data_IF_320985275103
#
_entry.id   IF_320985275103
#
_cell.length_a   1.000
_cell.length_b   1.000
_cell.length_c   1.000
_cell.angle_alpha   90.00
_cell.angle_beta   90.00
_cell.angle_gamma   90.00
#
_symmetry.space_group_name_H-M   'P 1'
#
loop_
_entity.id
_entity.type
_entity.pdbx_description
1 polymer ?
#
# COMPACT_ATOMS: atom_id res chain seq x y z
N UNK A 1 -6.28 -22.13 10.81
CA UNK A 1 -5.87 -20.71 9.86
C UNK A 1 -6.26 -19.92 10.34
N UNK A 2 -5.37 -18.91 10.91
CA UNK A 2 -5.74 -17.49 11.15
C UNK A 2 -5.72 -16.69 10.48
N UNK A 3 -5.55 -15.35 10.83
CA UNK A 3 -5.71 -14.27 9.96
C UNK A 3 -4.07 -13.55 9.23
N UNK A 4 -3.60 -13.87 10.29
CA UNK A 4 -1.87 -13.35 10.14
C UNK A 4 -1.18 -14.56 9.45
N UNK A 5 -1.70 -15.89 9.09
CA UNK A 5 -1.26 -17.08 7.96
C UNK A 5 -2.20 -16.22 6.87
N UNK A 6 -2.96 -15.27 6.67
CA UNK A 6 -3.87 -15.13 5.69
C UNK A 6 -3.20 -13.76 5.16
N UNK A 7 -2.56 -12.79 5.93
CA UNK A 7 -1.76 -11.57 5.61
C UNK A 7 -0.99 -12.26 5.41
N UNK A 8 -0.18 -13.31 5.13
CA UNK A 8 1.61 -13.47 5.49
C UNK A 8 1.15 -14.22 3.85
N UNK A 9 -0.05 -15.08 3.43
CA UNK A 9 0.13 -15.47 2.13
C UNK A 9 -0.05 -14.50 1.22
N UNK A 10 -0.95 -13.47 1.64
CA UNK A 10 -1.75 -12.05 0.88
C UNK A 10 0.06 -11.36 0.29
N UNK A 11 0.62 -11.19 1.21
CA UNK A 11 1.98 -10.47 1.58
C UNK A 11 2.91 -10.98 0.27
N UNK A 12 3.03 -12.22 0.19
CA UNK A 12 3.96 -12.67 -0.65
C UNK A 12 3.42 -12.59 -1.87
N UNK A 13 1.86 -12.09 -2.02
CA UNK A 13 1.58 -11.68 -3.95
C UNK A 13 2.20 -10.34 -3.69
N UNK A 14 1.75 -8.93 -3.18
CA UNK A 14 2.50 -7.73 -2.88
C UNK A 14 3.81 -7.78 -3.29
N UNK A 15 4.45 -9.01 -2.58
CA UNK A 15 5.89 -8.72 -2.64
C UNK A 15 6.53 -9.07 -4.17
N UNK A 16 5.73 -10.28 -4.74
CA UNK A 16 5.91 -10.60 -6.53
C UNK A 16 5.86 -9.31 -6.91
N UNK A 17 4.79 -8.81 -6.90
CA UNK A 17 4.54 -7.69 -7.86
C UNK A 17 5.23 -6.34 -7.16
N UNK A 18 5.69 -6.05 -6.20
CA UNK A 18 7.19 -5.12 -6.05
C UNK A 18 7.83 -5.52 -6.82
N UNK A 19 8.03 -6.68 -6.65
CA UNK A 19 9.56 -6.47 -7.67
C UNK A 19 9.25 -6.22 -9.19
N UNK A 20 8.21 -6.90 -9.55
CA UNK A 20 7.59 -7.02 -11.05
C UNK A 20 8.02 -5.19 -11.09
N UNK A 21 7.71 -4.39 -10.36
CA UNK A 21 7.39 -2.79 -10.53
C UNK A 21 8.42 -2.36 -10.48
N UNK A 22 9.41 -2.93 -9.33
CA UNK A 22 10.59 -2.06 -8.94
C UNK A 22 11.53 -2.29 -10.35
N UNK A 23 11.60 -3.29 -11.23
CA UNK A 23 12.30 -3.59 -12.59
C UNK A 23 11.67 -2.76 -13.36
N UNK A 24 10.56 -2.69 -13.62
CA UNK A 24 9.53 -1.99 -14.77
C UNK A 24 10.02 0.09 -14.59
N UNK A 25 10.24 -0.04 -13.39
CA UNK A 25 10.74 1.76 -13.27
C UNK A 25 12.20 1.58 -12.98
N UNK A 26 13.52 0.23 -13.54
CA UNK A 26 14.57 0.48 -13.60
C UNK A 26 14.15 0.14 -15.28
N UNK A 27 13.97 -0.08 -16.02
CA UNK A 27 13.31 -0.22 -17.45
C UNK A 27 13.53 1.17 -17.70
N UNK A 28 12.31 1.73 -17.34
CA UNK A 28 11.75 3.19 -17.49
C UNK A 28 13.11 4.05 -17.49
N UNK A 29 13.72 4.27 -16.36
CA UNK A 29 14.99 4.92 -15.98
C UNK A 29 16.29 4.68 -17.15
N UNK A 30 16.26 3.54 -17.40
CA UNK A 30 17.18 3.07 -18.43
C UNK A 30 17.14 3.77 -19.53
N UNK A 31 16.11 3.68 -20.26
CA UNK A 31 15.31 3.92 -21.59
C UNK A 31 14.91 5.84 -21.82
N UNK A 32 15.39 6.32 -20.23
CA UNK A 32 14.76 7.53 -20.89
C UNK A 32 16.31 8.24 -20.41
N UNK A 33 17.18 7.55 -19.23
CA UNK A 33 18.63 8.21 -19.61
C UNK A 33 19.41 7.43 -21.11
N UNK A 34 19.17 6.81 -21.24
CA UNK A 34 19.64 6.60 -22.85
C UNK A 34 19.50 7.36 -23.98
N UNK A 35 18.05 7.80 -24.09
CA UNK A 35 17.66 8.50 -25.10
C UNK A 35 18.16 10.24 -24.90
N UNK A 36 18.17 10.70 -23.42
CA UNK A 36 19.06 11.72 -23.07
C UNK A 36 20.22 11.86 -23.51
N UNK A 37 21.39 10.71 -22.69
CA UNK A 37 22.70 10.17 -23.75
C UNK A 37 23.15 10.54 -25.25
N UNK A 38 21.88 10.02 -26.09
CA UNK A 38 21.79 9.63 -27.30
C UNK A 38 21.48 11.32 -28.08
N UNK A 39 20.80 12.02 -27.20
CA UNK A 39 20.43 13.36 -27.57
C UNK A 39 21.62 14.11 -26.83
N UNK A 40 22.74 14.06 -26.40
CA UNK A 40 23.55 14.61 -25.70
C UNK A 40 24.92 15.00 -26.33
N UNK A 41 25.26 13.34 -26.97
CA UNK A 41 26.15 12.96 -28.03
C UNK A 41 25.68 13.48 -29.69
N UNK A 42 24.29 13.67 -29.96
CA UNK A 42 24.22 14.73 -31.35
C UNK A 42 24.26 15.85 -30.93
N UNK A 43 23.85 16.30 -30.26
CA UNK A 43 23.38 17.95 -29.76
C UNK A 43 24.49 18.75 -28.97
N UNK A 44 25.31 18.02 -28.11
CA UNK A 44 26.17 18.67 -27.11
C UNK A 44 24.82 18.56 -25.98
N UNK A 45 25.95 19.90 -25.09
CA UNK A 45 24.77 20.20 -23.89
C UNK A 45 24.46 21.71 -23.88
N UNK A 46 24.12 22.56 -25.10
CA UNK A 46 23.61 23.98 -25.48
C UNK A 46 21.99 24.03 -25.72
N UNK A 47 21.16 24.46 -24.62
CA UNK A 47 19.92 24.56 -24.94
C UNK A 47 19.32 25.12 -26.66
N UNK A 48 20.46 25.93 -26.81
CA UNK A 48 20.30 26.17 -28.29
C UNK A 48 20.21 25.64 -29.22
N UNK A 49 20.53 24.54 -29.15
CA UNK A 49 21.30 23.42 -30.37
C UNK A 49 19.77 22.40 -30.26
N UNK A 50 19.03 22.35 -28.97
CA UNK A 50 17.91 21.69 -28.72
C UNK A 50 16.30 22.36 -29.23
N UNK A 51 17.22 24.09 -29.20
CA UNK A 51 15.56 24.48 -30.15
C UNK A 51 15.66 24.80 -31.25
N UNK A 52 16.67 24.40 -31.85
CA UNK A 52 16.82 24.89 -33.63
C UNK A 52 15.77 23.42 -33.85
N UNK A 53 15.21 23.32 -35.01
CA UNK A 53 14.26 22.20 -35.93
C UNK A 53 13.19 21.44 -34.87
N UNK A 54 12.93 22.17 -33.68
CA UNK A 54 12.01 21.89 -32.46
C UNK A 54 12.55 20.29 -31.48
N UNK A 55 13.89 19.95 -31.72
CA UNK A 55 14.70 18.85 -31.42
C UNK A 55 14.27 18.72 -29.38
N UNK A 56 14.02 19.88 -29.29
CA UNK A 56 13.44 19.83 -27.73
C UNK A 56 12.16 18.33 -27.59
N UNK A 57 11.50 19.22 -28.43
CA UNK A 57 9.87 18.82 -28.11
C UNK A 57 9.66 17.48 -29.07
N UNK A 58 10.79 16.92 -29.88
CA UNK A 58 10.99 15.59 -30.49
C UNK A 58 11.74 14.61 -29.87
N UNK A 59 12.69 15.28 -28.44
CA UNK A 59 13.17 14.52 -27.32
C UNK A 59 11.96 14.01 -26.13
N UNK A 60 11.40 15.48 -26.19
CA UNK A 60 10.27 15.44 -24.81
C UNK A 60 9.53 14.37 -25.50
N UNK A 61 8.47 14.52 -26.54
CA UNK A 61 7.73 13.38 -27.11
C UNK A 61 8.35 12.24 -27.34
N UNK A 62 9.14 11.68 -27.22
CA UNK A 62 10.13 10.40 -27.37
C UNK A 62 9.94 10.20 -26.12
N UNK A 63 10.53 11.11 -24.93
CA UNK A 63 9.93 10.70 -23.64
C UNK A 63 8.80 9.77 -23.12
N UNK A 64 7.82 10.69 -23.37
CA UNK A 64 6.80 10.67 -22.88
C UNK A 64 5.96 9.24 -23.79
N UNK A 65 6.43 8.65 -24.87
CA UNK A 65 6.05 7.71 -25.70
C UNK A 65 6.77 6.90 -24.99
N UNK A 66 7.91 7.13 -24.28
CA UNK A 66 8.33 5.56 -23.45
C UNK A 66 7.99 5.56 -22.00
N UNK A 67 7.48 6.73 -21.39
CA UNK A 67 6.97 7.26 -19.90
C UNK A 67 5.42 6.25 -19.95
N UNK A 68 4.77 6.82 -21.14
CA UNK A 68 3.71 6.30 -21.66
C UNK A 68 3.78 4.88 -21.38
N UNK A 69 4.57 4.06 -21.95
CA UNK A 69 4.29 2.82 -22.48
C UNK A 69 5.04 1.66 -21.51
N UNK A 70 5.96 2.45 -20.25
CA UNK A 70 5.86 1.77 -19.10
C UNK A 70 4.69 1.99 -18.44
N UNK A 71 4.22 3.04 -18.21
CA UNK A 71 3.32 3.35 -17.25
C UNK A 71 2.13 2.21 -17.01
N UNK A 72 1.67 2.24 -18.94
CA UNK A 72 0.64 1.09 -19.25
C UNK A 72 0.85 -0.36 -18.23
N UNK A 73 2.38 -0.76 -18.37
CA UNK A 73 2.26 -1.71 -17.92
C UNK A 73 2.55 -1.88 -16.38
N UNK A 74 3.26 -0.86 -16.02
CA UNK A 74 3.08 -0.63 -14.07
C UNK A 74 1.15 -0.59 -13.61
N UNK A 75 0.65 0.14 -14.48
CA UNK A 75 -1.16 -0.08 -14.51
C UNK A 75 -1.68 -1.68 -14.29
N UNK A 76 -1.55 -2.04 -15.88
CA UNK A 76 -1.59 -3.75 -15.84
C UNK A 76 -0.97 -4.50 -14.70
N UNK A 77 0.30 -3.88 -14.21
CA UNK A 77 0.57 -4.98 -13.10
C UNK A 77 -0.28 -4.88 -11.96
N UNK A 78 -0.26 -3.33 -11.68
CA UNK A 78 -0.81 -3.20 -10.30
C UNK A 78 -2.67 -3.77 -10.21
N UNK A 79 -3.30 -3.57 -11.60
CA UNK A 79 -4.77 -4.19 -11.83
C UNK A 79 -4.70 -5.52 -11.47
N UNK A 80 -3.62 -6.47 -12.06
CA UNK A 80 -3.39 -7.81 -12.22
C UNK A 80 -3.25 -8.10 -10.91
N UNK A 81 -2.14 -7.19 -9.85
CA UNK A 81 -2.37 -7.58 -8.54
C UNK A 81 -3.33 -7.51 -7.38
N UNK A 82 -4.68 -6.23 -7.45
CA UNK A 82 -5.21 -6.31 -7.14
C UNK A 82 -6.43 -7.32 -7.44
N UNK A 83 -6.65 -7.61 -8.57
CA UNK A 83 -7.79 -9.26 -8.99
C UNK A 83 -6.85 -10.28 -8.59
N UNK A 84 -5.71 -10.14 -8.53
CA UNK A 84 -4.95 -11.57 -7.50
C UNK A 84 -5.03 -11.47 -5.84
N UNK A 85 -5.20 -10.35 -5.85
CA UNK A 85 -5.05 -10.06 -4.10
C UNK A 85 -6.86 -10.31 -3.56
N UNK A 86 -7.63 -10.00 -4.35
CA UNK A 86 -9.28 -9.49 -4.32
C UNK A 86 -9.45 -11.45 -4.41
N UNK A 87 -9.04 -11.79 -5.24
CA UNK A 87 -9.63 -13.53 -5.25
C UNK A 87 -9.14 -14.46 -4.40
N UNK A 88 -7.34 -14.38 -3.96
CA UNK A 88 -6.97 -14.66 -2.69
C UNK A 88 -7.45 -14.57 -1.09
N UNK A 89 -7.35 -12.95 -1.37
CA UNK A 89 -8.47 -12.61 -0.36
C UNK A 89 -9.45 -12.84 0.03
N UNK A 90 -10.63 -13.04 -1.01
CA UNK A 90 -11.93 -13.66 -1.07
C UNK A 90 -11.88 -14.89 0.00
N UNK A 91 -11.31 -16.11 -1.21
CA UNK A 91 -10.94 -17.21 -0.76
C UNK A 91 -10.71 -17.75 0.39
N UNK A 92 -9.87 -17.45 1.36
CA UNK A 92 -9.25 -17.15 2.11
C UNK A 92 -10.11 -17.04 3.51
N UNK A 93 -11.08 -15.70 3.34
CA UNK A 93 -11.34 -15.48 4.35
C UNK A 93 -12.91 -16.15 4.10
N UNK A 94 -13.23 -16.67 3.11
CA UNK A 94 -14.41 -18.07 3.32
C UNK A 94 -14.20 -18.86 3.62
N UNK A 95 -12.54 -19.31 4.10
CA UNK A 95 -12.19 -20.36 4.37
C UNK A 95 -11.85 -20.35 5.82
N UNK A 96 -11.54 -19.44 6.08
CA UNK A 96 -11.66 -18.80 7.26
C UNK A 96 -12.98 -19.09 8.64
N UNK A 97 -14.13 -18.47 7.85
CA UNK A 97 -15.58 -18.40 7.72
C UNK A 97 -15.45 -20.25 8.33
N UNK A 98 -15.59 -21.24 7.30
CA UNK A 98 -15.75 -22.48 7.34
C UNK A 98 -15.15 -23.00 8.45
N UNK A 99 -13.80 -22.76 8.80
CA UNK A 99 -12.63 -23.10 9.62
C UNK A 99 -13.49 -22.88 10.95
N UNK A 100 -14.11 -21.36 11.35
CA UNK A 100 -14.88 -21.26 12.14
C UNK A 100 -15.90 -21.97 12.89
N UNK A 101 -17.07 -22.46 11.81
CA UNK A 101 -18.10 -22.88 11.92
C UNK A 101 -17.90 -23.79 11.65
N UNK A 102 -16.77 -24.82 11.72
CA UNK A 102 -16.03 -26.06 11.84
C UNK A 102 -15.54 -26.89 13.03
N UNK A 103 -15.64 -25.34 14.01
CA UNK A 103 -14.52 -25.59 15.37
C UNK A 103 -15.53 -25.91 16.11
N UNK A 104 -15.43 -26.38 17.72
CA UNK A 104 -16.13 -26.87 18.60
C UNK A 104 -17.20 -25.73 19.23
N UNK A 105 -16.61 -24.06 19.56
CA UNK A 105 -16.91 -22.99 19.71
C UNK A 105 -18.06 -22.88 18.45
N UNK A 106 -17.87 -22.96 16.96
CA UNK A 106 -18.57 -22.91 15.80
C UNK A 106 -19.96 -23.60 16.28
N UNK A 107 -19.60 -24.74 16.56
CA UNK A 107 -20.89 -25.94 16.92
C UNK A 107 -21.66 -25.83 17.91
N UNK A 108 -21.00 -25.04 19.05
CA UNK A 108 -22.13 -24.43 20.15
C UNK A 108 -22.86 -23.29 20.02
N UNK A 109 -22.00 -22.62 18.74
CA UNK A 109 -23.22 -21.12 18.59
C UNK A 109 -23.90 -21.45 17.05
N UNK A 110 -23.99 -22.30 16.95
CA UNK A 110 -24.67 -23.00 15.71
C UNK A 110 -26.26 -23.39 16.24
N UNK A 111 -26.98 -22.56 16.19
CA UNK A 111 -28.55 -22.49 17.05
C UNK A 111 -29.32 -22.46 15.33
N UNK A 112 -29.72 -23.60 15.17
CA UNK A 112 -30.66 -24.48 14.16
C UNK A 112 -31.16 -23.09 13.57
N UNK A 113 -31.58 -22.86 12.31
CA UNK A 113 -32.04 -22.02 11.62
C UNK A 113 -33.17 -23.23 11.17
N UNK A 114 -34.54 -23.16 12.35
CA UNK A 114 -35.55 -23.94 12.27
C UNK A 114 -36.53 -24.07 10.94
N UNK A 115 -36.59 -23.74 9.65
CA UNK A 115 -37.20 -23.40 8.50
C UNK A 115 -36.60 -23.98 7.32
N UNK A 116 -35.05 -24.44 7.25
CA UNK A 116 -35.05 -25.34 6.18
C UNK A 116 -33.32 -26.16 7.03
N UNK A 117 -33.45 -27.71 6.42
CA UNK A 117 -32.35 -28.16 6.56
C UNK A 117 -31.32 -28.34 6.52
N UNK A 118 -30.43 -26.97 6.07
CA UNK A 118 -29.48 -26.34 5.89
C UNK A 118 -28.59 -26.16 6.93
N UNK A 119 -27.65 -25.72 7.74
CA UNK A 119 -26.91 -24.72 8.43
C UNK A 119 -26.83 -23.50 8.27
N UNK A 120 -26.54 -22.74 9.39
CA UNK A 120 -26.62 -20.80 8.67
C UNK A 120 -25.02 -21.26 8.37
N UNK A 121 -24.42 -21.73 8.70
CA UNK A 121 -22.80 -21.81 8.49
C UNK A 121 -22.74 -22.03 6.93
N UNK A 122 -23.31 -23.04 6.36
CA UNK A 122 -23.24 -23.51 4.96
C UNK A 122 -23.96 -22.28 4.12
N UNK A 123 -25.10 -21.79 4.22
CA UNK A 123 -26.23 -20.97 3.61
C UNK A 123 -24.81 -19.47 3.11
N UNK A 124 -24.52 -19.44 4.41
CA UNK A 124 -23.26 -18.06 4.56
C UNK A 124 -22.29 -18.40 3.36
N UNK A 125 -21.74 -19.66 3.38
CA UNK A 125 -20.30 -20.15 2.98
C UNK A 125 -20.65 -20.44 1.25
N UNK A 126 -22.13 -20.70 0.93
CA UNK A 126 -22.90 -20.91 -0.38
C UNK A 126 -22.97 -19.27 -0.80
N UNK A 127 -23.63 -18.67 0.31
CA UNK A 127 -24.25 -16.99 -0.58
C UNK A 127 -22.46 -16.29 -0.83
N UNK A 128 -21.40 -16.64 0.37
CA UNK A 128 -20.30 -15.59 -0.19
C UNK A 128 -19.28 -16.63 -1.72
N UNK A 129 -19.78 -18.07 -1.69
CA UNK A 129 -18.70 -18.27 -3.11
C UNK A 129 -19.90 -18.14 -4.38
N UNK A 130 -20.85 -17.83 -3.77
CA UNK A 130 -22.09 -17.74 -5.56
C UNK A 130 -21.81 -15.95 -5.38
N UNK A 131 -21.91 -15.75 -4.97
CA UNK A 131 -21.80 -13.52 -5.03
C UNK A 131 -20.02 -13.07 -5.33
N UNK A 132 -19.47 -14.05 -5.25
CA UNK A 132 -18.07 -13.81 -5.71
C UNK A 132 -17.66 -12.79 -6.46
N UNK A 133 -18.13 -13.49 -7.77
CA UNK A 133 -18.23 -12.82 -9.32
C UNK A 133 -18.93 -11.17 -9.22
N UNK A 134 -19.87 -11.39 -8.98
CA UNK A 134 -20.88 -9.59 -8.52
C UNK A 134 -19.78 -8.85 -7.81
N UNK A 135 -19.21 -9.38 -6.20
CA UNK A 135 -18.55 -8.34 -5.89
C UNK A 135 -17.45 -8.19 -6.23
N UNK A 136 -16.84 -9.01 -6.72
CA UNK A 136 -15.18 -8.66 -7.62
C UNK A 136 -15.64 -7.73 -8.90
N UNK A 137 -16.41 -7.58 -9.79
CA UNK A 137 -16.95 -6.76 -10.68
C UNK A 137 -17.33 -5.26 -9.69
N UNK A 138 -18.09 -5.37 -8.71
CA UNK A 138 -18.12 -4.03 -7.87
C UNK A 138 -17.02 -3.58 -7.47
N UNK A 139 -16.05 -4.32 -6.65
CA UNK A 139 -14.91 -3.73 -6.53
C UNK A 139 -14.11 -3.33 -7.82
N UNK A 140 -13.33 -4.36 -8.70
CA UNK A 140 -13.01 -3.38 -10.06
C UNK A 140 -13.63 -1.83 -10.38
N UNK A 141 -14.74 -1.82 -10.59
CA UNK A 141 -15.36 -0.77 -11.55
C UNK A 141 -15.52 0.49 -10.58
N UNK A 142 -15.28 -0.04 -8.92
CA UNK A 142 -15.31 0.97 -8.17
C UNK A 142 -13.77 1.66 -8.13
N UNK A 143 -12.18 0.57 -8.38
CA UNK A 143 -11.15 1.09 -8.21
C UNK A 143 -10.65 1.75 -9.49
N UNK A 144 -11.13 0.71 -10.89
CA UNK A 144 -10.70 1.30 -11.90
C UNK A 144 -10.08 2.85 -12.35
N UNK A 145 -11.61 3.39 -12.26
CA UNK A 145 -11.17 5.21 -11.70
C UNK A 145 -10.43 5.70 -11.43
N UNK A 146 -10.11 5.05 -9.96
CA UNK A 146 -9.29 5.75 -9.11
C UNK A 146 -7.75 5.38 -9.26
N UNK A 147 -7.54 4.31 -9.72
CA UNK A 147 -6.19 4.12 -9.81
C UNK A 147 -5.33 4.50 -11.42
N UNK A 148 -6.34 4.52 -12.47
CA UNK A 148 -6.40 4.94 -13.75
C UNK A 148 -5.53 6.26 -13.17
N UNK A 149 -6.37 7.22 -12.46
CA UNK A 149 -6.48 8.72 -12.40
C UNK A 149 -5.57 9.21 -11.92
N UNK A 150 -4.95 8.11 -10.70
CA UNK A 150 -3.62 8.07 -10.05
C UNK A 150 -2.48 8.05 -10.64
N UNK A 151 -2.32 7.06 -11.43
CA UNK A 151 -1.40 6.47 -11.89
C UNK A 151 -0.55 7.56 -13.66
N UNK A 152 -1.28 7.98 -13.99
CA UNK A 152 -1.72 9.18 -15.13
C UNK A 152 -1.13 10.41 -14.64
N UNK A 153 -1.88 10.91 -13.36
CA UNK A 153 -1.22 12.43 -12.49
C UNK A 153 0.07 12.22 -12.50
N UNK A 154 0.56 10.59 -11.87
CA UNK A 154 2.06 10.39 -11.34
C UNK A 154 2.74 10.44 -12.66
N UNK A 155 2.33 9.41 -13.59
CA UNK A 155 3.45 9.38 -15.19
C UNK A 155 3.47 10.80 -15.31
N UNK A 156 2.91 12.19 -15.32
CA UNK A 156 2.69 13.41 -15.84
C UNK A 156 3.69 14.18 -15.17
N UNK A 157 3.57 14.54 -13.45
CA UNK A 157 4.78 15.07 -12.74
C UNK A 157 6.05 14.95 -12.65
N UNK A 158 5.71 13.58 -12.87
CA UNK A 158 7.09 12.90 -12.79
C UNK A 158 8.38 13.17 -14.44
N UNK A 159 6.94 13.13 -15.43
CA UNK A 159 7.90 13.17 -17.16
C UNK A 159 7.73 14.91 -16.77
N UNK A 160 7.12 15.62 -16.42
CA UNK A 160 7.37 17.20 -16.21
C UNK A 160 8.34 17.40 -15.38
N UNK A 161 8.77 16.87 -14.28
CA UNK A 161 9.77 16.78 -13.75
C UNK A 161 11.32 16.52 -14.19
N UNK A 162 11.01 15.57 -14.84
CA UNK A 162 12.65 15.29 -15.50
C UNK A 162 12.57 16.26 -17.02
N UNK A 163 12.05 16.55 -17.27
CA UNK A 163 11.74 17.49 -18.31
C UNK A 163 12.56 18.85 -18.40
N UNK A 164 11.79 19.56 -16.80
CA UNK A 164 12.28 20.29 -16.41
C UNK A 164 13.73 20.74 -15.66
N UNK A 165 14.03 19.27 -15.39
CA UNK A 165 15.65 19.20 -14.91
C UNK A 165 16.78 19.14 -16.03
N UNK A 166 15.83 18.49 -16.88
CA UNK A 166 16.89 18.66 -18.42
C UNK A 166 17.09 20.02 -19.00
N UNK A 167 15.66 20.90 -19.24
CA UNK A 167 15.91 22.12 -20.10
C UNK A 167 16.81 22.73 -18.81
N UNK A 168 16.90 23.10 -17.47
CA UNK A 168 17.79 23.71 -16.44
C UNK A 168 19.23 23.47 -16.49
N UNK A 169 19.67 22.43 -16.74
CA UNK A 169 21.02 21.76 -16.81
C UNK A 169 21.70 22.05 -18.30
N UNK A 170 20.72 22.04 -19.33
CA UNK A 170 20.64 22.85 -20.85
C UNK A 170 21.20 24.14 -20.62
N UNK A 171 20.55 25.18 -19.76
CA UNK A 171 20.32 26.31 -19.94
C UNK A 171 22.37 26.65 -19.47
N UNK A 172 22.08 26.02 -17.99
CA UNK A 172 23.54 25.86 -17.46
C UNK A 172 24.48 25.35 -17.86
N UNK A 173 25.01 24.78 -19.20
CA UNK A 173 25.34 24.14 -19.95
C UNK A 173 26.24 22.63 -19.60
N UNK A 174 25.54 22.29 -18.36
CA UNK A 174 26.21 21.11 -17.82
C UNK A 174 26.03 19.86 -18.60
N UNK A 175 26.90 19.08 -17.98
CA UNK A 175 27.33 17.95 -19.34
C UNK A 175 25.76 16.95 -18.92
N UNK A 176 25.60 15.64 -19.81
CA UNK A 176 25.03 14.82 -19.50
C UNK A 176 24.80 13.98 -17.73
N UNK A 177 26.11 14.03 -17.16
CA UNK A 177 26.08 13.40 -16.17
C UNK A 177 25.80 13.88 -15.40
N UNK A 178 25.09 15.26 -15.40
CA UNK A 178 24.72 15.98 -14.11
C UNK A 178 23.38 15.55 -14.60
N UNK A 179 22.58 15.80 -15.60
CA UNK A 179 21.07 15.41 -15.53
C UNK A 179 21.32 13.90 -15.53
N UNK A 180 21.81 13.03 -16.05
CA UNK A 180 21.60 11.45 -15.67
C UNK A 180 21.32 11.12 -14.21
N UNK A 181 22.24 12.06 -13.53
CA UNK A 181 22.13 11.66 -11.92
C UNK A 181 20.71 12.53 -11.55
N UNK A 182 19.94 13.91 -11.97
CA UNK A 182 18.69 14.43 -11.66
C UNK A 182 18.01 13.06 -11.83
N UNK A 183 17.89 12.65 -13.27
CA UNK A 183 16.36 11.51 -13.90
C UNK A 183 16.91 10.17 -12.81
N UNK A 184 18.05 9.97 -12.53
CA UNK A 184 17.89 8.44 -11.81
C UNK A 184 17.61 8.71 -10.26
N UNK A 185 17.54 9.82 -9.55
CA UNK A 185 17.47 10.87 -8.72
C UNK A 185 15.25 11.09 -8.17
N UNK A 186 15.10 11.67 -9.96
CA UNK A 186 13.39 12.03 -9.74
C UNK A 186 12.99 9.68 -10.02
N UNK A 187 13.40 9.41 -10.92
CA UNK A 187 12.43 7.97 -11.15
C UNK A 187 12.69 6.94 -9.80
N UNK A 188 14.09 6.88 -8.75
CA UNK A 188 14.27 7.02 -7.53
C UNK A 188 12.92 7.58 -6.49
N UNK A 189 13.15 8.34 -6.96
CA UNK A 189 11.71 9.26 -5.92
C UNK A 189 9.74 8.64 -6.11
N UNK A 190 9.89 8.76 -7.95
CA UNK A 190 8.47 8.12 -8.78
C UNK A 190 8.16 6.63 -8.20
N UNK A 191 9.87 5.73 -7.99
CA UNK A 191 9.16 4.50 -7.87
C UNK A 191 9.00 4.22 -6.52
N UNK A 192 9.46 4.97 -5.40
CA UNK A 192 8.95 4.65 -3.87
C UNK A 192 7.67 5.25 -3.74
N UNK A 193 7.41 6.38 -4.52
CA UNK A 193 5.63 6.85 -4.28
C UNK A 193 4.89 6.08 -5.30
N UNK A 194 4.61 4.99 -6.18
CA UNK A 194 4.62 4.25 -6.93
C UNK A 194 4.44 2.83 -6.48
N UNK A 195 5.35 2.30 -5.36
CA UNK A 195 5.62 0.99 -4.53
C UNK A 195 4.69 1.66 -3.08
N UNK A 196 4.21 2.94 -2.68
CA UNK A 196 3.39 3.07 -1.57
C UNK A 196 2.04 2.81 -1.87
N UNK A 197 1.47 3.62 -3.26
CA UNK A 197 0.33 3.48 -3.92
C UNK A 197 0.45 2.04 -4.12
N UNK A 198 1.08 1.38 -4.66
CA UNK A 198 0.63 0.28 -4.75
C UNK A 198 0.23 -0.72 -3.45
N UNK A 199 0.98 -0.47 -2.97
CA UNK A 199 0.52 -1.22 -0.75
C UNK A 199 -0.65 -0.77 -0.60
N UNK A 200 -1.15 0.71 -0.78
CA UNK A 200 -2.25 1.24 -0.53
C UNK A 200 -3.86 0.51 -1.22
N UNK A 201 -3.18 0.27 -2.48
CA UNK A 201 -4.19 -0.42 -3.44
C UNK A 201 -4.65 -2.05 -2.67
N UNK A 202 -3.55 -2.49 -2.67
CA UNK A 202 -3.10 -4.40 -1.94
C UNK A 202 -4.38 -4.22 -0.42
N UNK A 203 -3.72 -3.01 0.46
CA UNK A 203 -4.57 -2.85 1.49
C UNK A 203 -5.89 -2.58 1.73
N UNK A 204 -6.37 -1.82 0.75
CA UNK A 204 -7.35 -1.27 0.25
C UNK A 204 -8.63 -2.97 -0.13
N UNK A 205 -8.06 -3.72 -1.15
CA UNK A 205 -8.17 -4.40 -1.48
C UNK A 205 -8.65 -5.64 -0.93
N UNK A 206 -8.01 -6.26 0.27
CA UNK A 206 -8.05 -6.82 1.36
C UNK A 206 -9.07 -6.52 2.60
N UNK A 207 -9.11 -5.29 2.94
CA UNK A 207 -10.48 -4.63 3.91
C UNK A 207 -11.53 -4.63 3.29
N UNK A 208 -11.58 -4.62 1.89
CA UNK A 208 -13.13 -4.40 1.02
C UNK A 208 -13.61 -6.35 1.28
N UNK A 209 -12.27 -6.70 0.97
CA UNK A 209 -13.02 -8.28 0.76
C UNK A 209 -13.71 -8.49 2.70
N UNK A 210 -12.74 -7.80 3.67
CA UNK A 210 -12.99 -8.46 5.06
C UNK A 210 -14.43 -7.40 5.46
N UNK A 211 -14.58 -6.69 4.49
CA UNK A 211 -15.87 -5.89 4.93
C UNK A 211 -17.30 -6.28 4.15
N UNK A 212 -16.92 -6.90 2.89
CA UNK A 212 -18.12 -8.04 2.28
C UNK A 212 -17.90 -9.36 2.89
N UNK A 213 -16.95 -9.94 3.60
CA UNK A 213 -17.19 -11.16 4.63
C UNK A 213 -18.14 -10.75 5.82
N UNK A 214 -17.75 -9.90 6.41
CA UNK A 214 -18.55 -9.05 7.84
C UNK A 214 -19.68 -8.90 7.52
N UNK A 215 -20.25 -8.17 6.60
CA UNK A 215 -21.16 -8.34 5.54
C UNK A 215 -22.82 -9.21 5.84
N UNK A 216 -21.46 -10.48 5.56
CA UNK A 216 -22.83 -11.77 5.11
C UNK A 216 -22.46 -11.90 6.76
N UNK A 217 -22.14 -11.88 7.74
CA UNK A 217 -21.72 -12.46 8.93
C UNK A 217 -23.06 -11.62 10.01
N UNK A 218 -22.40 -10.14 10.01
CA UNK A 218 -22.92 -9.90 11.21
C UNK A 218 -24.43 -10.03 11.43
N UNK A 219 -25.44 -10.33 10.69
CA UNK A 219 -26.61 -10.28 11.25
C UNK A 219 -27.05 -11.74 11.04
N UNK A 220 -26.23 -12.59 11.16
CA UNK A 220 -26.80 -14.20 11.30
C UNK A 220 -25.65 -15.21 12.05
N UNK A 221 -24.65 -14.35 12.81
CA UNK A 221 -23.55 -14.76 13.57
C UNK A 221 -23.48 -14.03 14.72
N UNK A 222 -24.04 -14.33 15.75
CA UNK A 222 -23.84 -13.31 17.20
C UNK A 222 -22.10 -13.80 17.58
N UNK A 223 -21.61 -12.63 18.01
CA UNK A 223 -20.10 -12.34 18.39
C UNK A 223 -19.03 -12.35 16.68
N UNK A 224 -19.83 -11.62 16.15
CA UNK A 224 -19.04 -11.43 14.93
C UNK A 224 -18.87 -9.55 15.33
N UNK A 225 -17.10 -9.15 15.12
CA UNK A 225 -17.47 -7.99 15.36
C UNK A 225 -15.95 -7.62 14.63
N UNK A 226 -16.22 -6.09 14.06
CA UNK A 226 -15.24 -5.54 13.10
C UNK A 226 -14.07 -4.79 14.31
N UNK A 227 -12.92 -4.75 14.36
CA UNK A 227 -12.07 -4.36 14.76
C UNK A 227 -10.78 -3.47 14.16
N UNK A 228 -11.21 -2.28 13.93
CA UNK A 228 -10.08 -1.70 13.51
C UNK A 228 -8.14 -1.48 13.84
N UNK A 229 -7.29 -1.76 13.15
CA UNK A 229 -6.01 -2.20 13.46
C UNK A 229 -5.37 -1.27 12.37
N UNK A 230 -4.77 -0.09 13.07
CA UNK A 230 -3.42 0.48 12.65
C UNK A 230 -2.31 -0.31 12.52
N UNK A 231 -0.98 0.34 11.61
CA UNK A 231 0.37 0.04 11.50
C UNK A 231 1.01 0.57 12.53
N UNK A 232 1.68 -0.48 13.45
CA UNK A 232 2.37 0.14 14.70
C UNK A 232 3.43 0.85 14.02
N UNK A 233 3.31 1.90 13.56
CA UNK A 233 4.96 2.78 13.43
C UNK A 233 4.23 4.64 13.55
N UNK A 234 5.21 5.20 13.63
CA UNK A 234 5.43 6.61 14.01
C UNK A 234 4.31 7.37 12.28
N UNK A 235 4.28 6.90 11.49
CA UNK A 235 3.99 7.25 10.25
C UNK A 235 2.47 7.39 10.36
N UNK A 236 2.25 6.21 10.96
CA UNK A 236 0.76 6.21 11.17
C UNK A 236 -0.32 7.61 11.82
N UNK A 237 -1.04 7.80 11.20
CA UNK A 237 -1.27 9.57 11.51
C UNK A 237 -2.25 9.27 13.06
N UNK A 238 -2.55 10.19 13.76
CA UNK A 238 -2.87 10.26 14.95
C UNK A 238 -4.43 9.79 15.18
N UNK A 239 -5.13 10.24 14.32
CA UNK A 239 -6.91 10.13 13.92
C UNK A 239 -6.89 8.34 13.81
N UNK A 240 -5.71 7.56 13.13
CA UNK A 240 -5.83 6.48 12.91
C UNK A 240 -5.37 5.61 13.73
N UNK A 241 -4.58 6.06 14.79
CA UNK A 241 -3.68 5.62 15.91
C UNK A 241 -5.10 5.18 17.35
N UNK A 242 -5.87 6.54 17.26
CA UNK A 242 -6.75 6.38 18.02
C UNK A 242 -7.61 5.29 17.65
N UNK A 243 -8.16 5.10 16.49
CA UNK A 243 -8.71 4.45 16.06
C UNK A 243 -7.99 2.91 15.79
N UNK A 244 -7.07 2.64 16.40
CA UNK A 244 -6.48 1.50 16.70
C UNK A 244 -7.49 0.53 18.29
N UNK A 245 -7.27 -0.89 17.72
CA UNK A 245 -8.40 -1.66 18.76
C UNK A 245 -10.19 -1.79 19.20
N UNK A 246 -10.16 0.19 17.82
CA UNK A 246 -11.65 -0.08 18.06
C UNK A 246 -12.48 -0.65 17.32
N UNK A 247 -13.49 -0.93 18.03
CA UNK A 247 -14.70 -1.76 17.25
C UNK A 247 -15.63 -1.13 16.45
N UNK A 248 -16.03 -1.65 15.40
CA UNK A 248 -17.12 -0.84 14.49
C UNK A 248 -18.61 -1.34 15.58
N UNK A 249 -19.35 -0.18 14.85
CA UNK A 249 -20.69 -0.34 15.45
C UNK A 249 -21.39 -1.09 15.09
N UNK A 250 -22.60 -1.39 15.17
CA UNK A 250 -23.94 -2.46 14.96
C UNK A 250 -24.27 -2.60 13.14
N UNK A 251 -23.54 -1.24 13.10
CA UNK A 251 -23.95 -0.66 11.51
C UNK A 251 -22.69 -1.12 10.48
N UNK A 252 -22.14 -1.11 11.02
CA UNK A 252 -20.27 -2.02 10.82
C UNK A 252 -19.52 -0.75 10.73
N UNK A 253 -19.72 0.51 10.88
CA UNK A 253 -18.89 1.34 11.10
C UNK A 253 -17.98 1.88 11.96
N UNK A 254 -16.68 2.38 11.55
CA UNK A 254 -16.04 3.37 12.51
C UNK A 254 -16.57 4.94 13.09
N UNK A 255 -16.30 5.06 13.66
CA UNK A 255 -16.36 6.43 14.19
C UNK A 255 -15.45 7.94 14.07
N UNK A 256 -14.64 8.52 13.75
CA UNK A 256 -13.79 9.27 14.33
C UNK A 256 -14.16 11.34 13.96
N UNK A 257 -14.39 12.23 15.51
CA UNK A 257 -14.40 13.46 14.86
C UNK A 257 -15.84 13.75 14.14
N UNK A 258 -16.85 12.92 14.43
CA UNK A 258 -18.34 13.11 13.32
C UNK A 258 -17.98 12.82 12.29
N UNK A 259 -17.42 12.13 11.90
CA UNK A 259 -17.38 11.45 10.22
C UNK A 259 -17.08 9.39 10.91
N UNK A 260 -17.93 8.86 9.45
CA UNK A 260 -18.22 7.41 9.89
C UNK A 260 -17.38 6.75 8.81
N UNK A 261 -16.72 5.66 8.67
CA UNK A 261 -16.47 4.67 7.96
C UNK A 261 -16.44 3.27 7.85
N UNK A 262 -16.82 2.41 6.86
CA UNK A 262 -17.42 0.85 7.15
C UNK A 262 -15.46 0.43 7.14
N UNK A 263 -14.57 1.05 6.21
CA UNK A 263 -13.56 0.59 6.35
C UNK A 263 -12.42 1.85 6.31
N UNK A 264 -10.68 1.27 6.21
CA UNK A 264 -10.04 2.05 5.73
C UNK A 264 -10.10 2.38 4.47
N UNK A 265 -10.04 4.06 4.20
CA UNK A 265 -9.95 4.73 2.57
C UNK A 265 -11.43 5.10 2.38
N UNK A 266 -12.26 4.66 3.10
CA UNK A 266 -13.68 5.46 3.27
C UNK A 266 -14.45 6.07 3.82
N UNK A 267 -13.35 7.35 3.83
CA UNK A 267 -13.78 8.05 5.18
C UNK A 267 -14.32 9.09 4.20
N UNK A 268 -14.87 10.23 4.17
CA UNK A 268 -15.81 11.33 3.78
C UNK A 268 -14.75 12.38 3.71
N UNK A 269 -14.11 12.66 4.74
CA UNK A 269 -12.39 13.38 4.40
C UNK A 269 -11.91 12.83 3.58
N UNK A 270 -10.90 13.29 2.17
CA UNK A 270 -9.98 12.59 1.61
C UNK A 270 -8.71 12.52 2.47
N UNK A 271 -8.27 13.48 3.69
CA UNK A 271 -6.77 13.53 4.05
C UNK A 271 -6.97 12.14 5.32
N UNK A 272 -8.02 11.54 5.34
CA UNK A 272 -8.17 10.59 5.95
C UNK A 272 -8.01 9.28 5.47
N UNK A 273 -7.87 9.14 4.27
CA UNK A 273 -8.06 8.60 3.08
C UNK A 273 -6.45 8.26 2.74
N UNK A 274 -5.54 9.53 2.27
CA UNK A 274 -4.35 9.35 1.75
C UNK A 274 -3.69 8.52 2.53
N UNK A 275 -2.22 7.56 2.17
CA UNK A 275 -2.16 7.37 2.48
C UNK A 275 -1.90 5.99 3.97
N UNK A 276 -3.26 5.90 3.60
CA UNK A 276 -3.89 4.66 5.10
C UNK A 276 -3.35 3.72 4.65
N UNK A 277 -2.47 2.74 5.57
CA UNK A 277 -1.80 1.76 6.19
C UNK A 277 -2.44 0.76 7.03
N UNK A 278 -3.98 1.45 7.54
CA UNK A 278 -4.74 0.10 8.03
C UNK A 278 -5.36 -0.64 7.61
N UNK A 279 -5.41 -1.83 8.64
CA UNK A 279 -6.57 -2.77 8.14
C UNK A 279 -7.77 -3.18 8.67
N UNK A 280 -8.63 -3.52 8.63
CA UNK A 280 -9.45 -4.32 9.40
C UNK A 280 -9.23 -5.87 10.34
N UNK A 281 -9.83 -5.92 11.25
CA UNK A 281 -9.99 -7.48 11.54
C UNK A 281 -10.96 -8.15 12.18
N UNK A 282 -11.53 -9.24 11.38
CA UNK A 282 -13.13 -10.17 11.89
C UNK A 282 -12.61 -11.14 13.30
N UNK A 283 -13.12 -10.53 14.28
CA UNK A 283 -13.32 -10.93 15.78
C UNK A 283 -14.25 -12.15 15.50
N UNK A 284 -14.38 -13.66 16.08
CA UNK A 284 -15.10 -14.46 15.75
C UNK A 284 -15.20 -14.68 17.72
N UNK A 285 -16.54 -14.24 18.19
CA UNK A 285 -16.09 -14.79 19.80
C UNK A 285 -15.64 -14.16 20.83
N UNK A 286 -15.24 -12.51 20.18
CA UNK A 286 -14.61 -12.00 20.38
C UNK A 286 -12.71 -12.00 20.75
N UNK A 287 -12.29 -12.84 20.41
CA UNK A 287 -11.11 -13.67 20.52
C UNK A 287 -10.19 -12.71 19.45
N UNK A 288 -9.05 -11.84 19.89
CA UNK A 288 -8.18 -11.16 19.14
C UNK A 288 -7.10 -12.26 18.09
N UNK A 289 -6.40 -11.92 17.39
CA UNK A 289 -5.60 -12.99 16.78
C UNK A 289 -4.26 -12.97 17.90
N UNK A 290 -3.95 -14.09 18.13
CA UNK A 290 -2.67 -14.31 19.08
C UNK A 290 -1.87 -13.85 18.61
N UNK A 291 -1.55 -13.01 17.66
CA UNK A 291 -0.70 -12.17 17.63
C UNK A 291 -0.60 -11.12 16.14
N UNK A 292 0.91 -10.10 16.44
CA UNK A 292 0.55 -9.12 15.41
C UNK A 292 1.72 -9.13 15.00
N UNK A 293 1.53 -8.16 14.16
CA UNK A 293 2.86 -7.56 13.37
C UNK A 293 3.71 -6.15 13.81
N UNK A 294 4.79 -6.07 14.49
CA UNK A 294 5.23 -4.92 15.05
C UNK A 294 6.71 -4.32 14.33
N UNK A 295 6.96 -3.35 13.50
CA UNK A 295 8.48 -2.86 13.51
C UNK A 295 9.36 -2.70 15.31
N UNK A 296 10.40 -3.25 15.08
CA UNK A 296 11.25 -3.74 16.37
C UNK A 296 11.84 -2.37 16.34
N UNK A 297 12.02 -1.20 16.88
CA UNK A 297 12.98 0.00 17.13
C UNK A 297 14.53 -0.41 18.02
N UNK A 298 13.90 -1.18 18.41
CA UNK A 298 14.99 -1.35 19.78
C UNK A 298 16.09 -3.04 19.12
N UNK A 299 15.60 -3.21 17.96
CA UNK A 299 16.29 -4.47 17.43
C UNK A 299 17.91 -3.76 16.73
N UNK A 300 19.27 -4.40 17.83
CA UNK A 300 20.10 -4.31 17.51
C UNK A 300 21.08 -4.02 16.27
N UNK A 301 20.46 -4.82 15.15
CA UNK A 301 21.13 -4.40 13.84
C UNK A 301 20.24 -3.05 13.32
N UNK A 302 19.51 -3.22 13.47
CA UNK A 302 18.77 -1.52 13.07
C UNK A 302 19.25 -0.43 13.72
N UNK A 303 19.33 -0.17 15.61
CA UNK A 303 20.04 0.90 15.46
C UNK A 303 21.56 0.84 15.19
N UNK A 304 22.20 0.11 14.65
CA UNK A 304 23.51 -0.16 14.47
C UNK A 304 23.57 1.14 13.19
N UNK A 305 22.55 0.33 12.17
CA UNK A 305 22.76 0.84 11.10
C UNK A 305 22.15 2.22 10.67
N UNK A 306 21.03 2.64 11.89
CA UNK A 306 20.58 3.68 12.16
C UNK A 306 21.56 4.94 12.74
N UNK A 307 22.34 4.40 13.46
CA UNK A 307 23.60 5.45 13.94
C UNK A 307 24.81 5.44 12.57
N UNK A 308 24.90 4.78 12.43
CA UNK A 308 25.77 4.81 10.74
C UNK A 308 25.27 5.65 10.13
N UNK A 309 24.09 5.02 9.47
CA UNK A 309 23.55 6.39 8.59
C UNK A 309 23.41 8.27 9.33
N UNK A 310 22.91 7.89 10.57
CA UNK A 310 23.47 9.44 10.87
C UNK A 310 24.47 10.02 11.01
N UNK A 311 25.86 9.35 11.75
CA UNK A 311 26.89 9.98 11.39
C UNK A 311 27.28 9.97 9.79
N UNK A 312 26.68 9.57 8.65
CA UNK A 312 27.52 9.77 7.44
C UNK A 312 26.46 10.99 7.10
N UNK A 313 25.33 11.34 7.51
CA UNK A 313 24.45 12.63 7.74
C UNK A 313 25.25 13.72 8.28
N UNK A 314 25.61 13.48 9.39
CA UNK A 314 25.94 14.54 10.37
C UNK A 314 27.11 15.96 9.66
N UNK A 315 27.55 15.62 8.73
CA UNK A 315 28.49 16.79 8.38
C UNK A 315 28.02 17.64 7.22
N UNK A 316 26.61 17.32 6.93
CA UNK A 316 25.76 18.22 6.05
C UNK A 316 24.68 18.88 6.82
N UNK A 317 23.93 18.40 7.92
CA UNK A 317 23.13 18.53 8.71
C UNK A 317 23.12 18.36 10.10
N UNK A 318 22.04 19.42 10.70
CA UNK A 318 22.29 19.24 12.00
C UNK A 318 21.64 17.72 12.45
N UNK A 319 21.85 16.96 13.77
CA UNK A 319 21.38 15.79 14.43
C UNK A 319 20.17 15.42 14.15
N UNK A 320 19.17 16.53 14.51
CA UNK A 320 17.79 16.01 14.30
C UNK A 320 17.19 15.78 12.87
N UNK A 321 17.97 16.54 11.88
CA UNK A 321 17.61 16.72 10.31
C UNK A 321 18.28 15.61 9.90
N UNK A 322 19.63 14.85 10.13
CA UNK A 322 20.22 13.23 9.87
C UNK A 322 19.85 12.28 10.78
N UNK A 323 18.86 12.44 11.79
CA UNK A 323 17.86 11.21 12.37
C UNK A 323 16.72 11.38 11.28
N UNK A 324 16.05 12.25 10.90
CA UNK A 324 14.41 12.14 10.29
C UNK A 324 14.59 11.59 9.36
N UNK A 325 16.06 11.84 8.28
CA UNK A 325 15.98 11.17 7.03
C UNK A 325 16.94 9.69 7.33
N UNK A 326 17.60 9.28 8.24
CA UNK A 326 17.95 8.05 8.51
C UNK A 326 16.91 7.46 8.59
N UNK A 327 15.81 7.93 9.72
CA UNK A 327 14.27 7.05 9.90
C UNK A 327 13.93 6.58 8.54
N UNK A 328 13.49 8.26 8.07
CA UNK A 328 13.00 7.51 6.19
C UNK A 328 13.78 6.73 5.32
N UNK A 329 14.93 6.36 5.48
CA UNK A 329 15.79 5.99 4.57
C UNK A 329 16.17 4.62 5.38
N UNK A 330 15.88 4.33 6.70
CA UNK A 330 15.99 3.40 7.57
C UNK A 330 14.71 2.16 7.71
N UNK A 331 14.83 0.97 7.13
CA UNK A 331 12.96 0.31 8.38
C UNK A 331 13.48 -0.50 9.12
N UNK A 332 12.93 -0.41 10.39
CA UNK A 332 12.86 -1.95 11.32
C UNK A 332 12.58 -2.37 10.80
N UNK A 333 13.13 -3.93 11.46
CA UNK A 333 12.46 -4.94 10.75
C UNK A 333 11.52 -5.47 11.51
N UNK A 334 10.45 -6.28 10.95
CA UNK A 334 9.07 -7.01 11.34
C UNK A 334 9.36 -8.15 11.79
N UNK A 335 8.45 -8.36 13.09
CA UNK A 335 8.81 -9.56 13.95
C UNK A 335 7.28 -9.56 14.40
N UNK A 336 7.10 -11.03 14.74
CA UNK A 336 6.01 -11.13 14.97
C UNK A 336 5.37 -11.47 16.74
N UNK A 337 4.47 -10.44 17.77
CA UNK A 337 4.58 -10.21 18.86
C UNK A 337 3.47 -11.20 19.30
N UNK A 338 2.69 -11.44 20.53
CA UNK A 338 1.56 -11.44 21.16
C UNK A 338 0.93 -10.00 20.23
N UNK A 339 -0.63 -10.25 20.50
CA UNK A 339 -1.41 -9.29 20.09
C UNK A 339 -1.05 -7.89 21.83
N UNK A 340 -1.09 -6.78 21.12
CA UNK A 340 -0.50 -6.18 21.87
C UNK A 340 -1.69 -4.60 21.45
N UNK A 341 -2.24 -3.65 21.96
CA UNK A 341 -2.72 -2.01 21.50
C UNK A 341 -1.37 -1.60 20.88
N UNK A 342 -1.79 0.15 20.29
CA UNK A 342 -0.78 0.69 19.81
C UNK A 342 -0.27 1.19 21.05
N UNK A 343 -0.70 1.38 22.30
CA UNK A 343 -0.29 2.31 23.36
C UNK A 343 0.62 1.22 23.97
N UNK A 344 0.59 -0.04 24.63
CA UNK A 344 1.29 -0.76 24.63
C UNK A 344 2.58 -1.18 24.29
N UNK A 345 2.60 -1.45 22.67
CA UNK A 345 3.53 -1.31 21.78
C UNK A 345 4.33 0.33 21.72
N UNK A 346 3.81 0.90 21.85
CA UNK A 346 4.64 2.62 22.15
C UNK A 346 5.27 2.57 23.11
N UNK A 347 4.85 1.53 24.92
CA UNK A 347 5.42 1.17 25.70
C UNK A 347 6.75 0.93 25.59
N UNK A 348 6.24 -0.95 25.07
CA UNK A 348 7.44 -2.06 25.00
C UNK A 348 8.23 -1.42 24.06
N UNK A 349 7.96 -1.40 22.83
CA UNK A 349 8.54 -1.06 21.65
C UNK A 349 9.25 0.00 20.79
N UNK A 350 8.54 0.94 21.15
CA UNK A 350 8.36 2.23 20.87
C UNK A 350 9.62 3.36 20.67
N UNK A 351 10.01 4.14 20.21
CA UNK A 351 11.10 5.40 20.58
C UNK A 351 10.90 5.92 21.89
N UNK A 352 11.35 5.35 22.92
CA UNK A 352 11.60 6.35 23.88
C UNK A 352 12.39 7.46 23.49
N UNK A 353 11.73 8.67 23.34
CA UNK A 353 11.71 9.47 23.07
C UNK A 353 13.05 10.51 23.84
#
# INVERSE_FOLDING_TARGET
MDQLKIFERLQKIFDQFKEKFEKQYSRLQNRIVKALQEAYEKFGNKLSEYRKYSRLEALKKLMDDISTKEYQRLLEDAEAMQEETFDKAYLLYTYLVYMYFSSEEGRMLNITSATAGTSVAVAIIYWLLRNRKQIRTEFLKATEYETLLRFNKHKDDYMYSVFMDMQDNLKAENDFMATSKQVKKRTQSARNNGIKRLQEMFNSTVNYVQEKVYDALKDKVDSVEKMWISMRDMQVRHAHRILDSQFADEEGYFHYAGDKAKRPKTWKDPAMNYGCRCKILLLFGGKNPMFSRVYDYQDPQYQIKLAERIDELLPNKTYLQSLKQAQDEIKPPKRAVPYITFEDWLEEYGEKG
#
